data_IF_381031640308
#
_entry.id   IF_381031640308
#
_cell.length_a   1.000
_cell.length_b   1.000
_cell.length_c   1.000
_cell.angle_alpha   90.00
_cell.angle_beta   90.00
_cell.angle_gamma   90.00
#
_symmetry.space_group_name_H-M   'P 1'
#
loop_
_entity.id
_entity.type
_entity.pdbx_description
1 polymer ?
#
# COMPACT_ATOMS: atom_id res chain seq x y z
N UNK A 1 13.12 2.97 -33.57
CA UNK A 1 12.00 2.66 -32.90
C UNK A 1 11.11 3.38 -31.90
N UNK A 2 10.00 3.91 -31.90
CA UNK A 2 9.15 5.00 -31.86
C UNK A 2 9.07 5.31 -30.01
N UNK A 3 9.18 5.73 -29.45
CA UNK A 3 9.32 6.27 -28.05
C UNK A 3 7.83 6.11 -27.42
N UNK A 4 7.41 7.12 -28.94
CA UNK A 4 6.01 7.55 -27.88
C UNK A 4 4.61 6.26 -27.54
N UNK A 5 4.70 5.53 -28.70
CA UNK A 5 4.06 4.49 -29.04
C UNK A 5 4.13 3.54 -27.60
N UNK A 6 5.51 3.53 -26.59
CA UNK A 6 5.73 2.72 -25.45
C UNK A 6 5.02 3.92 -24.20
N UNK A 7 5.55 4.81 -24.28
CA UNK A 7 4.50 5.38 -23.12
C UNK A 7 3.34 5.31 -23.30
N UNK A 8 2.82 5.56 -24.25
CA UNK A 8 1.00 5.52 -24.52
C UNK A 8 0.33 4.18 -23.90
N UNK A 9 0.94 2.94 -24.67
CA UNK A 9 0.89 1.92 -24.10
C UNK A 9 1.28 1.86 -22.60
N UNK A 10 1.95 2.06 -22.10
CA UNK A 10 2.21 1.76 -20.75
C UNK A 10 0.74 3.07 -19.37
N UNK A 11 0.88 4.18 -20.26
CA UNK A 11 -0.59 4.77 -19.54
C UNK A 11 -1.78 4.10 -19.98
N UNK A 12 -2.25 3.46 -21.31
CA UNK A 12 -3.35 2.61 -21.01
C UNK A 12 -3.32 1.70 -20.01
N UNK A 13 -1.98 0.67 -19.84
CA UNK A 13 -2.28 -0.42 -19.11
C UNK A 13 -2.36 -0.08 -17.22
N UNK A 14 -1.52 1.45 -16.84
CA UNK A 14 -1.83 1.51 -15.73
C UNK A 14 -3.19 2.27 -15.73
N UNK A 15 -3.99 2.61 -16.65
CA UNK A 15 -5.39 3.03 -16.46
C UNK A 15 -6.15 1.95 -16.32
N UNK A 16 -5.83 0.94 -17.28
CA UNK A 16 -7.00 -0.27 -16.84
C UNK A 16 -6.21 -1.19 -15.40
N UNK A 17 -5.48 -0.76 -14.80
CA UNK A 17 -4.57 -1.47 -13.38
C UNK A 17 -5.16 -0.81 -12.51
N UNK A 18 -5.30 0.85 -12.52
CA UNK A 18 -5.58 2.01 -11.26
C UNK A 18 -6.56 1.31 -10.47
N UNK A 19 -7.93 0.56 -10.85
CA UNK A 19 -9.15 0.31 -10.31
C UNK A 19 -8.86 -0.72 -9.57
N UNK A 20 -8.03 -1.82 -9.94
CA UNK A 20 -7.50 -2.77 -9.05
C UNK A 20 -7.18 -2.45 -7.74
N UNK A 21 -5.39 -1.71 -8.43
CA UNK A 21 -5.28 -0.99 -7.64
C UNK A 21 -5.90 -0.08 -6.60
N UNK A 22 -6.40 0.65 -6.46
CA UNK A 22 -6.98 1.24 -5.77
C UNK A 22 -7.91 0.63 -4.81
N UNK A 23 -8.78 -0.61 -4.77
CA UNK A 23 -9.28 -1.27 -4.01
C UNK A 23 -8.67 -2.15 -3.43
N UNK A 24 -7.48 -2.70 -3.90
CA UNK A 24 -5.97 -3.68 -3.09
C UNK A 24 -5.70 -2.46 -1.86
N UNK A 25 -5.23 -1.27 -1.95
CA UNK A 25 -5.06 -0.17 -1.35
C UNK A 25 -6.22 0.02 -0.20
N UNK A 26 -7.16 -0.36 -0.38
CA UNK A 26 -8.21 -0.25 0.63
C UNK A 26 -8.50 -1.13 1.62
N UNK A 27 -8.20 -2.36 0.97
CA UNK A 27 -8.04 -3.63 1.72
C UNK A 27 -7.02 -3.58 3.13
N UNK A 28 -5.80 -2.74 2.26
CA UNK A 28 -4.31 -2.86 3.32
C UNK A 28 -4.38 -1.60 3.75
N UNK A 29 -5.12 -0.72 3.67
CA UNK A 29 -4.75 0.47 4.44
C UNK A 29 -5.60 -0.01 6.25
N UNK A 30 -6.99 -0.87 6.01
CA UNK A 30 -7.74 -1.64 7.17
C UNK A 30 -6.56 -2.96 8.07
N UNK A 31 -6.33 -3.12 7.36
CA UNK A 31 -5.20 -3.76 7.80
C UNK A 31 -3.71 -3.27 8.32
N UNK A 32 -3.00 -2.43 7.73
CA UNK A 32 -2.14 -1.61 8.38
C UNK A 32 -2.79 -0.79 9.76
N UNK A 33 -4.03 -0.44 9.44
CA UNK A 33 -4.69 0.55 10.73
C UNK A 33 -4.50 -0.81 12.14
N UNK A 34 -5.08 -1.88 11.31
CA UNK A 34 -5.24 -2.96 12.50
C UNK A 34 -4.62 -3.22 13.53
N UNK A 35 -3.19 -3.55 12.07
CA UNK A 35 -1.95 -3.75 12.76
C UNK A 35 -1.27 -2.52 13.50
N UNK A 36 -1.17 -1.34 13.53
CA UNK A 36 -0.62 -0.55 14.63
C UNK A 36 -1.30 -0.13 15.50
N UNK A 37 -3.20 0.17 15.67
CA UNK A 37 -4.05 -0.01 16.94
C UNK A 37 -3.64 -1.27 17.75
N UNK A 38 -3.29 -2.51 17.34
CA UNK A 38 -2.72 -3.49 17.87
C UNK A 38 -0.95 -3.42 18.67
N UNK A 39 -0.32 -2.77 18.27
CA UNK A 39 0.80 -2.78 18.96
C UNK A 39 0.96 -1.63 20.09
N UNK A 40 -0.13 -0.48 19.63
CA UNK A 40 -0.61 0.61 20.58
C UNK A 40 -1.62 0.15 22.15
N UNK A 41 -2.03 -0.95 22.03
CA UNK A 41 -2.68 -2.21 23.19
C UNK A 41 -1.68 -2.75 23.40
N UNK A 42 -0.81 -2.98 22.86
CA UNK A 42 0.32 -3.84 23.20
C UNK A 42 1.59 -2.94 24.26
N UNK A 43 1.42 -2.08 24.27
CA UNK A 43 2.01 -0.82 25.01
C UNK A 43 3.10 -0.11 23.96
N UNK A 44 3.24 -0.81 22.79
CA UNK A 44 4.01 0.53 21.78
C UNK A 44 3.75 2.17 21.57
N UNK A 45 4.51 2.91 21.77
CA UNK A 45 4.25 4.35 21.42
C UNK A 45 4.14 4.65 19.78
N UNK A 46 3.16 5.59 19.54
CA UNK A 46 2.63 5.69 18.06
C UNK A 46 4.12 6.13 16.94
N UNK A 47 5.10 6.25 17.57
CA UNK A 47 6.40 6.48 16.74
C UNK A 47 6.79 5.24 17.07
N UNK A 48 6.87 4.17 17.64
CA UNK A 48 7.53 2.87 17.44
C UNK A 48 6.63 1.68 16.42
N UNK A 49 5.20 2.03 16.64
CA UNK A 49 4.24 1.40 15.73
C UNK A 49 4.20 1.70 14.56
N UNK A 50 4.10 3.02 14.35
CA UNK A 50 4.54 3.25 12.57
C UNK A 50 5.82 2.74 12.02
N UNK A 51 6.80 2.96 12.76
CA UNK A 51 7.76 2.47 11.97
C UNK A 51 7.88 1.05 11.87
N UNK A 52 7.51 0.22 13.18
CA UNK A 52 7.12 -1.02 12.81
C UNK A 52 5.79 -1.70 11.22
N UNK A 53 5.05 -0.86 11.39
CA UNK A 53 3.93 -0.87 10.09
C UNK A 53 4.65 -0.57 8.86
N UNK A 54 5.50 0.19 8.85
CA UNK A 54 6.19 0.74 7.90
C UNK A 54 7.25 -0.24 7.21
N UNK A 55 8.00 -0.93 8.54
CA UNK A 55 8.97 -1.35 7.94
C UNK A 55 8.56 -3.09 7.62
N UNK A 56 7.61 -4.06 7.82
CA UNK A 56 7.04 -5.05 8.14
C UNK A 56 6.35 -5.30 7.42
N UNK A 57 6.37 -6.66 6.46
CA UNK A 57 5.27 -7.17 6.27
C UNK A 57 3.51 -7.25 6.52
N UNK A 58 2.60 -6.75 5.82
CA UNK A 58 1.32 -6.43 6.17
C UNK A 58 0.44 -7.85 6.58
N UNK A 59 0.96 -8.81 6.45
CA UNK A 59 0.88 -10.19 6.69
C UNK A 59 1.98 -10.80 7.48
N UNK A 60 1.68 -11.45 8.62
CA UNK A 60 2.80 -12.17 9.62
C UNK A 60 1.98 -13.13 9.98
#
# INVERSE_FOLDING_TARGET
MDTRNKYEKSIEHMNEMLPYVIQEWDVKAKFLKKKHDRLIAEGFTEEQALEIVKTRPIFE
#
